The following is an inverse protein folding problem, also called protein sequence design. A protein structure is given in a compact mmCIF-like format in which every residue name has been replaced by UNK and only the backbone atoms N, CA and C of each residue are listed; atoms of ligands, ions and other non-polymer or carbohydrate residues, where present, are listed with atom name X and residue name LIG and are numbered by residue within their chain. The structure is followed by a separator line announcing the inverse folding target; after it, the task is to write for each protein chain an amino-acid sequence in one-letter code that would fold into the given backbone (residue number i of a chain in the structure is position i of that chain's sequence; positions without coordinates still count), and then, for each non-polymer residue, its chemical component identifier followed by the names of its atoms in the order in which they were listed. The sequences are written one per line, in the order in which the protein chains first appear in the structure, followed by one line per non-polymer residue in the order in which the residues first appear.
data_IF_803929768318
#
_entry.id   IF_803929768318
#
_cell.length_a   1.000
_cell.length_b   1.000
_cell.length_c   1.000
_cell.angle_alpha   90.00
_cell.angle_beta   90.00
_cell.angle_gamma   90.00
#
_symmetry.space_group_name_H-M   'P 1'
#
loop_
_entity.id
_entity.type
_entity.pdbx_description
1 polymer ?
#
# COMPACT_ATOMS: atom_id res chain seq x y z
N UNK A 1 -70.30 -20.29 21.32
CA UNK A 1 -69.68 -19.26 20.62
C UNK A 1 -69.63 -18.22 21.41
N UNK A 2 -67.92 -17.74 21.91
CA UNK A 2 -68.09 -17.02 23.11
C UNK A 2 -68.19 -15.02 23.28
N UNK A 3 -69.68 -14.86 23.91
CA UNK A 3 -69.38 -13.63 24.15
C UNK A 3 -67.49 -12.60 23.95
N UNK A 4 -67.00 -11.97 23.72
CA UNK A 4 -66.31 -11.05 23.85
C UNK A 4 -66.65 -9.91 25.00
N UNK A 5 -66.38 -9.66 25.82
CA UNK A 5 -66.27 -8.52 26.77
C UNK A 5 -65.85 -7.28 26.17
N UNK A 6 -67.18 -6.22 26.16
CA UNK A 6 -66.78 -4.44 25.41
C UNK A 6 -65.54 -4.18 26.09
N UNK A 7 -65.06 -4.57 27.50
CA UNK A 7 -64.07 -4.10 28.38
C UNK A 7 -62.53 -4.73 27.35
N UNK A 8 -62.73 -5.42 26.24
CA UNK A 8 -61.50 -5.80 25.27
C UNK A 8 -61.20 -4.68 24.42
N UNK A 9 -62.37 -4.50 23.70
CA UNK A 9 -62.51 -3.11 23.07
C UNK A 9 -61.39 -1.75 23.20
N UNK A 10 -62.10 -1.20 24.37
CA UNK A 10 -61.44 -0.23 24.92
C UNK A 10 -60.41 -0.20 25.05
N UNK A 11 -59.61 -1.22 25.44
CA UNK A 11 -58.09 -1.58 25.76
C UNK A 11 -57.24 -0.78 24.42
N UNK A 12 -58.10 -1.72 23.61
CA UNK A 12 -57.31 -2.09 21.74
C UNK A 12 -57.80 -0.62 21.36
N UNK A 13 -58.35 0.18 21.60
CA UNK A 13 -59.08 1.50 20.92
C UNK A 13 -57.81 2.43 22.11
N UNK A 14 -57.48 2.36 23.23
CA UNK A 14 -56.58 3.58 23.62
C UNK A 14 -55.02 3.05 23.91
N UNK A 15 -54.71 1.93 22.80
CA UNK A 15 -53.08 1.68 22.45
C UNK A 15 -53.18 1.92 21.65
N UNK A 16 -53.98 1.83 20.29
CA UNK A 16 -53.66 2.60 19.13
C UNK A 16 -53.70 4.32 18.76
N UNK A 17 -54.68 4.56 19.88
CA UNK A 17 -54.63 6.05 20.19
C UNK A 17 -53.18 6.52 20.52
N UNK A 18 -52.51 6.20 21.82
CA UNK A 18 -51.38 6.49 21.86
C UNK A 18 -49.63 6.26 20.97
N UNK A 19 -50.26 5.13 20.29
CA UNK A 19 -49.24 5.29 19.57
C UNK A 19 -49.45 5.66 18.11
N UNK A 20 -50.29 6.75 17.65
CA UNK A 20 -50.52 7.78 16.54
C UNK A 20 -50.12 9.43 17.80
N UNK A 21 -50.43 9.56 18.93
CA UNK A 21 -49.30 10.31 19.45
C UNK A 21 -48.09 10.38 19.60
N UNK A 22 -47.22 9.49 19.11
CA UNK A 22 -45.56 9.26 19.57
C UNK A 22 -45.03 8.85 18.04
N UNK A 23 -45.71 9.44 16.86
CA UNK A 23 -45.43 9.81 15.64
C UNK A 23 -45.59 11.06 14.94
N UNK A 24 -45.32 12.11 15.87
CA UNK A 24 -45.06 13.59 15.60
C UNK A 24 -43.70 13.96 15.97
N UNK A 25 -42.89 13.65 16.25
CA UNK A 25 -41.37 13.80 16.38
C UNK A 25 -40.90 13.87 15.45
N UNK A 26 -41.22 14.03 14.14
CA UNK A 26 -40.82 14.09 12.89
C UNK A 26 -40.62 15.40 12.32
N UNK A 27 -39.20 15.83 12.60
CA UNK A 27 -38.67 17.38 12.16
C UNK A 27 -39.18 17.81 10.78
N UNK A 28 -39.61 18.96 10.68
CA UNK A 28 -39.47 20.10 9.25
C UNK A 28 -38.76 19.46 8.40
N UNK A 29 -38.72 18.27 8.36
CA UNK A 29 -38.35 17.39 6.62
C UNK A 29 -39.26 18.51 5.51
N UNK A 30 -38.95 19.65 4.95
CA UNK A 30 -39.45 20.01 4.26
C UNK A 30 -39.26 18.99 3.06
N UNK A 31 -39.95 18.32 2.84
CA UNK A 31 -39.90 17.11 1.50
C UNK A 31 -40.15 18.76 0.23
N UNK A 32 -39.59 19.69 0.03
CA UNK A 32 -39.35 20.25 -1.31
C UNK A 32 -39.60 19.19 -2.03
N UNK A 33 -40.33 18.26 -2.12
CA UNK A 33 -40.69 17.75 -3.26
C UNK A 33 -41.04 18.89 -4.57
N UNK A 34 -39.79 19.20 -5.98
CA UNK A 34 -39.86 19.76 -6.20
C UNK A 34 -41.00 18.97 -7.59
N UNK A 35 -42.11 19.21 -7.32
CA UNK A 35 -43.58 18.67 -8.02
C UNK A 35 -43.71 20.31 -8.93
N UNK A 36 -43.05 20.31 -9.67
CA UNK A 36 -42.90 21.17 -10.96
C UNK A 36 -44.74 21.52 -10.52
N UNK A 37 -45.36 22.78 -9.71
CA UNK A 37 -46.62 23.19 -10.05
C UNK A 37 -46.50 23.93 -10.91
N UNK A 38 -46.75 23.59 -12.55
CA UNK A 38 -46.95 24.77 -13.43
C UNK A 38 -47.10 25.93 -13.30
N UNK A 39 -46.19 26.48 -12.79
CA UNK A 39 -46.65 28.20 -12.55
C UNK A 39 -46.10 28.72 -13.58
N UNK A 40 -47.52 29.39 -13.94
CA UNK A 40 -47.88 30.68 -15.05
C UNK A 40 -46.80 31.73 -15.27
N UNK A 41 -45.64 31.22 -14.24
CA UNK A 41 -44.70 33.03 -14.05
C UNK A 41 -43.53 32.50 -14.14
N UNK A 42 -42.26 33.02 -15.26
CA UNK A 42 -41.18 33.15 -15.58
C UNK A 42 -40.15 32.73 -14.33
N UNK A 43 -38.67 32.25 -14.45
CA UNK A 43 -38.33 32.13 -13.31
C UNK A 43 -36.75 32.21 -13.43
N UNK A 44 -35.64 32.72 -12.47
CA UNK A 44 -34.21 32.25 -12.76
C UNK A 44 -33.99 31.86 -11.50
N UNK A 45 -33.15 30.97 -11.59
CA UNK A 45 -32.88 29.78 -10.79
C UNK A 45 -33.85 29.62 -9.26
N UNK A 46 -35.40 28.64 -10.11
CA UNK A 46 -36.09 28.96 -9.33
C UNK A 46 -37.06 29.82 -8.84
N UNK A 47 -36.30 31.17 -8.42
CA UNK A 47 -37.21 31.97 -8.36
C UNK A 47 -38.11 32.68 -9.56
N UNK A 48 -39.51 33.30 -9.18
CA UNK A 48 -40.48 33.80 -9.66
C UNK A 48 -40.16 34.93 -10.07
N UNK A 49 -40.49 35.58 -10.76
CA UNK A 49 -39.81 37.23 -11.50
C UNK A 49 -40.85 37.10 -12.18
N UNK A 50 -41.50 38.88 -11.97
CA UNK A 50 -43.06 39.38 -12.97
C UNK A 50 -42.40 40.58 -12.78
N UNK A 51 -41.07 41.04 -12.68
CA UNK A 51 -40.57 42.44 -13.20
C UNK A 51 -39.85 42.42 -14.24
N UNK A 52 -39.74 43.15 -15.28
CA UNK A 52 -38.78 43.33 -16.30
C UNK A 52 -37.68 44.54 -15.20
N UNK A 53 -37.75 44.94 -14.37
CA UNK A 53 -36.90 46.31 -13.84
C UNK A 53 -35.35 45.11 -13.79
N UNK A 54 -34.65 45.48 -14.20
CA UNK A 54 -33.06 44.98 -14.10
C UNK A 54 -32.55 44.95 -12.56
N UNK A 55 -32.79 46.50 -12.62
CA UNK A 55 -32.56 46.03 -10.66
C UNK A 55 -33.13 45.73 -10.02
N UNK A 56 -34.32 45.25 -10.09
CA UNK A 56 -35.56 44.54 -9.15
C UNK A 56 -34.87 43.43 -9.30
N UNK A 57 -34.88 42.71 -10.24
CA UNK A 57 -33.95 41.14 -10.89
C UNK A 57 -32.92 41.14 -9.87
N UNK A 58 -32.00 42.07 -10.04
CA UNK A 58 -30.85 41.90 -9.34
C UNK A 58 -31.09 42.25 -7.66
N UNK A 59 -31.45 42.76 -7.11
CA UNK A 59 -31.89 42.99 -5.90
C UNK A 59 -32.40 41.28 -5.71
N UNK A 60 -33.64 40.66 -6.18
CA UNK A 60 -33.73 39.88 -5.33
C UNK A 60 -32.90 38.63 -5.92
N UNK A 61 -32.01 38.20 -6.63
CA UNK A 61 -31.16 37.58 -7.12
C UNK A 61 -29.88 37.56 -5.97
N UNK A 62 -29.38 39.11 -5.22
CA UNK A 62 -28.39 39.26 -4.55
C UNK A 62 -29.10 38.86 -3.23
N UNK A 63 -30.19 38.86 -2.63
CA UNK A 63 -31.04 38.46 -1.61
C UNK A 63 -30.95 36.60 -1.31
N UNK A 64 -31.25 36.22 -2.51
CA UNK A 64 -31.08 34.30 -2.83
C UNK A 64 -30.20 34.25 -2.67
N UNK A 65 -28.73 34.60 -3.29
CA UNK A 65 -27.53 34.09 -3.55
C UNK A 65 -27.30 34.46 -2.35
N UNK A 66 -27.23 35.44 -1.26
CA UNK A 66 -26.73 35.80 -0.05
C UNK A 66 -27.32 34.20 0.78
N UNK A 67 -28.86 34.22 0.94
CA UNK A 67 -28.99 33.63 1.62
C UNK A 67 -28.51 32.10 1.39
N UNK A 68 -28.45 31.27 0.17
CA UNK A 68 -27.85 30.13 -0.70
C UNK A 68 -26.46 30.13 -0.02
N UNK A 69 -25.39 31.00 -0.26
CA UNK A 69 -23.94 30.66 0.15
C UNK A 69 -23.70 30.81 1.94
N UNK A 70 -24.83 31.16 2.33
CA UNK A 70 -24.25 30.93 4.10
C UNK A 70 -24.22 29.75 4.37
N UNK A 71 -24.80 28.60 3.82
CA UNK A 71 -24.60 27.22 3.66
C UNK A 71 -23.19 26.46 2.67
N UNK A 72 -22.11 25.75 3.03
CA UNK A 72 -21.28 24.92 1.79
C UNK A 72 -22.44 24.47 1.55
N UNK A 73 -21.74 23.77 0.40
CA UNK A 73 -22.79 22.78 -0.34
C UNK A 73 -22.15 21.41 -0.29
N UNK A 74 -22.47 20.71 0.30
CA UNK A 74 -22.46 19.20 0.51
C UNK A 74 -22.93 18.07 -0.67
N UNK A 75 -21.39 17.18 -0.68
CA UNK A 75 -21.41 16.59 -1.91
C UNK A 75 -21.15 15.22 -0.83
N UNK A 76 -22.49 14.55 -0.65
CA UNK A 76 -22.55 13.08 -0.35
C UNK A 76 -21.99 11.88 -0.90
N UNK A 77 -21.30 11.56 -0.59
CA UNK A 77 -20.30 10.15 -1.29
C UNK A 77 -20.54 8.50 -0.23
N UNK A 78 -20.43 7.39 -0.57
CA UNK A 78 -20.40 6.65 -0.34
C UNK A 78 -19.97 6.13 1.19
N UNK A 79 -18.69 6.71 1.83
CA UNK A 79 -17.86 7.16 2.43
C UNK A 79 -17.76 8.07 3.15
N UNK A 80 -18.64 9.38 3.53
CA UNK A 80 -18.48 10.16 3.84
C UNK A 80 -19.11 11.70 2.86
N UNK A 81 -18.72 12.59 3.10
CA UNK A 81 -19.12 14.18 2.72
C UNK A 81 -17.95 14.93 1.96
N UNK A 82 -18.13 15.63 0.98
CA UNK A 82 -17.56 16.61 0.33
C UNK A 82 -17.54 17.77 0.87
N UNK A 83 -16.97 18.55 1.69
CA UNK A 83 -17.55 19.90 1.76
C UNK A 83 -16.72 21.22 0.61
N UNK A 84 -17.92 21.97 0.16
CA UNK A 84 -17.50 22.68 -0.85
C UNK A 84 -17.34 24.03 -0.41
N UNK A 85 -16.58 24.76 -0.22
CA UNK A 85 -17.02 25.80 0.21
C UNK A 85 -17.30 26.82 -0.98
N UNK A 86 -18.62 27.54 -0.76
CA UNK A 86 -18.94 28.63 -1.72
C UNK A 86 -18.32 29.94 -2.60
N UNK A 87 -17.26 30.43 -1.99
CA UNK A 87 -15.90 31.15 -2.36
C UNK A 87 -15.43 30.52 -3.74
N UNK A 88 -15.28 29.02 -3.93
CA UNK A 88 -14.94 28.88 -5.20
C UNK A 88 -16.27 29.07 -6.65
N UNK A 89 -16.91 29.26 -6.24
CA UNK A 89 -18.21 29.36 -7.16
C UNK A 89 -18.37 30.99 -7.40
N UNK A 90 -18.12 31.43 -8.83
CA UNK A 90 -18.09 32.98 -9.31
C UNK A 90 -19.29 32.84 -9.93
N UNK A 91 -20.32 33.80 -9.05
CA UNK A 91 -21.80 33.86 -10.18
C UNK A 91 -21.82 35.04 -11.09
N UNK A 92 -22.42 34.74 -12.49
CA UNK A 92 -22.80 36.13 -13.36
C UNK A 92 -23.82 36.23 -13.44
N UNK A 93 -24.24 36.96 -12.23
CA UNK A 93 -25.72 37.69 -12.23
C UNK A 93 -26.14 38.51 -13.77
N UNK A 94 -25.65 39.36 -13.83
CA UNK A 94 -25.68 40.30 -15.00
C UNK A 94 -25.78 39.61 -15.42
N UNK A 95 -25.13 38.84 -16.35
CA UNK A 95 -25.33 37.97 -17.61
C UNK A 95 -26.51 36.67 -17.98
N UNK A 96 -26.77 36.37 -16.32
CA UNK A 96 -28.25 35.67 -16.15
C UNK A 96 -29.18 36.37 -16.42
N UNK A 97 -29.19 37.45 -15.60
CA UNK A 97 -30.54 38.86 -16.48
C UNK A 97 -30.89 39.00 -17.88
N UNK A 98 -29.51 39.28 -18.61
CA UNK A 98 -29.74 39.37 -19.77
C UNK A 98 -29.84 38.28 -20.64
N UNK A 99 -29.62 37.17 -20.30
CA UNK A 99 -30.63 35.95 -21.37
C UNK A 99 -31.58 35.65 -20.52
N UNK A 100 -32.45 36.15 -19.49
CA UNK A 100 -33.73 36.15 -19.07
C UNK A 100 -34.23 37.19 -19.85
N UNK A 101 -34.38 38.44 -20.00
CA UNK A 101 -34.79 39.38 -20.52
C UNK A 101 -34.75 39.25 -22.22
N UNK A 102 -33.83 38.32 -22.73
CA UNK A 102 -33.73 38.50 -23.94
C UNK A 102 -34.80 37.31 -24.44
N UNK A 103 -35.32 36.41 -23.68
CA UNK A 103 -35.85 34.63 -23.67
C UNK A 103 -36.81 35.14 -23.58
N UNK A 104 -37.45 36.56 -22.54
CA UNK A 104 -38.81 37.04 -22.16
C UNK A 104 -39.34 38.45 -22.86
N UNK A 105 -38.20 38.42 -23.88
CA UNK A 105 -38.19 40.00 -24.78
C UNK A 105 -39.52 39.39 -25.70
N UNK A 106 -40.93 39.93 -25.12
CA UNK A 106 -42.11 40.04 -26.75
C UNK A 106 -41.84 41.66 -27.41
N UNK A 107 -42.19 41.47 -28.33
CA UNK A 107 -42.23 42.44 -29.24
C UNK A 107 -43.66 43.35 -28.90
N UNK A 108 -43.05 44.53 -28.75
CA UNK A 108 -45.17 45.69 -28.37
C UNK A 108 -46.52 45.18 -28.92
N UNK A 109 -46.10 44.80 -30.52
CA UNK A 109 -47.22 44.49 -31.66
C UNK A 109 -47.33 42.82 -30.86
N UNK A 110 -47.40 42.23 -30.34
CA UNK A 110 -47.46 40.81 -30.05
C UNK A 110 -48.24 40.76 -28.84
N UNK A 111 -48.65 41.49 -28.06
CA UNK A 111 -49.46 41.81 -27.04
C UNK A 111 -50.90 40.73 -26.17
N UNK A 112 -50.96 40.35 -27.49
CA UNK A 112 -52.44 39.43 -27.56
C UNK A 112 -52.16 37.82 -27.68
N UNK A 113 -50.31 37.39 -27.45
CA UNK A 113 -49.70 36.26 -27.17
C UNK A 113 -49.30 35.88 -25.66
N UNK A 114 -49.74 34.85 -25.37
CA UNK A 114 -49.20 34.48 -23.70
C UNK A 114 -48.15 34.72 -23.78
N UNK A 115 -47.47 35.31 -22.55
CA UNK A 115 -46.66 35.77 -22.28
C UNK A 115 -45.62 34.45 -22.49
N UNK A 116 -44.49 34.55 -22.88
CA UNK A 116 -42.98 33.74 -23.00
C UNK A 116 -42.56 33.31 -21.44
N UNK A 117 -43.35 31.90 -20.84
CA UNK A 117 -43.21 31.48 -19.32
C UNK A 117 -41.37 30.97 -20.25
N UNK A 118 -39.99 31.33 -19.26
CA UNK A 118 -38.96 30.61 -18.99
C UNK A 118 -38.42 31.01 -17.80
N UNK A 119 -37.54 29.43 -18.01
CA UNK A 119 -36.80 29.04 -17.12
C UNK A 119 -35.53 29.36 -16.79
N UNK A 120 -34.39 29.98 -16.39
CA UNK A 120 -33.16 30.08 -16.54
C UNK A 120 -32.57 29.96 -15.20
N UNK A 121 -31.45 28.98 -15.27
CA UNK A 121 -30.74 29.00 -14.20
C UNK A 121 -29.40 30.04 -14.32
N UNK A 122 -28.89 29.82 -13.53
CA UNK A 122 -27.88 31.08 -12.70
C UNK A 122 -26.60 30.93 -13.56
N UNK A 123 -26.10 31.39 -14.23
CA UNK A 123 -24.90 31.08 -14.59
C UNK A 123 -23.63 31.70 -13.75
N UNK A 124 -22.40 30.63 -13.78
CA UNK A 124 -21.82 30.95 -13.04
C UNK A 124 -20.44 30.17 -13.28
N UNK A 125 -19.07 30.25 -13.22
CA UNK A 125 -18.24 29.38 -12.78
C UNK A 125 -17.62 28.64 -11.37
N UNK A 126 -17.30 27.30 -11.61
CA UNK A 126 -16.25 26.99 -10.67
C UNK A 126 -14.50 26.51 -10.69
N UNK A 127 -14.26 27.09 -9.91
CA UNK A 127 -12.35 27.07 -9.88
C UNK A 127 -12.37 25.40 -10.05
N UNK A 128 -11.06 25.16 -10.69
CA UNK A 128 -10.81 23.87 -10.78
C UNK A 128 -10.46 22.83 -9.71
N UNK A 129 -9.88 23.41 -9.06
CA UNK A 129 -10.30 23.03 -7.69
C UNK A 129 -11.03 22.04 -7.02
N UNK A 130 -12.23 22.64 -7.22
CA UNK A 130 -13.41 21.66 -7.30
C UNK A 130 -13.26 19.70 -8.31
N UNK A 131 -13.08 20.07 -9.03
CA UNK A 131 -12.75 18.74 -10.01
C UNK A 131 -11.81 18.63 -9.15
N UNK A 132 -10.52 18.93 -8.90
CA UNK A 132 -9.30 18.03 -8.10
C UNK A 132 -10.10 17.21 -6.54
N UNK A 133 -10.71 17.84 -6.07
CA UNK A 133 -10.96 17.38 -4.74
C UNK A 133 -11.97 16.37 -5.27
N UNK A 134 -12.99 16.10 -6.23
CA UNK A 134 -13.83 14.92 -6.51
C UNK A 134 -12.98 13.74 -7.25
N UNK A 135 -11.80 14.19 -7.79
CA UNK A 135 -10.78 13.42 -7.98
C UNK A 135 -9.75 12.40 -7.26
N UNK A 136 -9.47 13.31 -5.50
CA UNK A 136 -9.55 12.46 -4.58
C UNK A 136 -9.99 11.14 -4.28
N UNK A 137 -11.22 11.02 -4.90
CA UNK A 137 -12.09 10.02 -4.61
C UNK A 137 -12.39 9.23 -5.99
N UNK A 138 -11.73 8.50 -6.40
CA UNK A 138 -11.51 7.03 -7.51
C UNK A 138 -13.51 6.50 -7.77
N UNK A 139 -14.33 6.38 -6.23
CA UNK A 139 -15.28 6.07 -6.53
C UNK A 139 -16.07 6.89 -7.12
N UNK A 140 -15.89 8.35 -7.05
CA UNK A 140 -16.86 8.95 -8.22
C UNK A 140 -17.31 9.18 -9.75
N UNK A 141 -18.04 9.39 -9.94
CA UNK A 141 -18.22 9.77 -11.59
C UNK A 141 -18.03 10.71 -11.99
N UNK A 142 -17.43 11.63 -12.28
CA UNK A 142 -16.81 12.85 -11.68
C UNK A 142 -17.91 13.56 -12.94
N UNK A 143 -17.94 13.61 -14.34
CA UNK A 143 -18.50 14.22 -15.20
C UNK A 143 -19.88 14.53 -14.84
N UNK A 144 -20.48 13.19 -14.24
CA UNK A 144 -22.20 12.88 -14.14
C UNK A 144 -22.38 13.44 -12.58
N UNK A 145 -21.66 13.46 -11.70
CA UNK A 145 -21.95 14.06 -10.45
C UNK A 145 -21.59 15.85 -10.41
N UNK A 146 -20.48 16.17 -11.59
CA UNK A 146 -20.38 17.67 -11.76
C UNK A 146 -21.92 18.36 -12.55
N UNK A 147 -22.46 17.22 -13.10
CA UNK A 147 -23.60 17.80 -14.08
C UNK A 147 -24.99 17.91 -12.83
N UNK A 148 -24.80 16.99 -11.67
CA UNK A 148 -25.70 17.46 -10.34
C UNK A 148 -25.46 18.60 -9.50
N UNK A 149 -23.86 18.67 -9.87
CA UNK A 149 -23.40 20.36 -9.36
C UNK A 149 -23.70 21.27 -9.22
N UNK A 150 -23.43 21.01 -11.08
CA UNK A 150 -24.08 22.29 -11.69
C UNK A 150 -25.89 22.71 -11.56
N UNK A 151 -26.42 21.70 -11.78
CA UNK A 151 -27.66 21.84 -11.40
C UNK A 151 -28.34 22.13 -10.18
N UNK A 152 -27.62 21.94 -9.05
CA UNK A 152 -27.67 22.00 -7.88
C UNK A 152 -27.65 23.83 -7.22
N UNK A 153 -26.17 24.14 -8.25
CA UNK A 153 -25.91 25.41 -7.77
C UNK A 153 -27.11 25.97 -9.08
N UNK A 154 -26.93 25.76 -9.86
CA UNK A 154 -27.84 26.87 -11.22
C UNK A 154 -29.31 26.53 -10.55
N UNK A 155 -29.78 26.37 -9.57
CA UNK A 155 -31.34 26.72 -9.20
C UNK A 155 -31.15 26.93 -7.53
N UNK A 156 -30.44 27.01 -6.99
CA UNK A 156 -30.48 27.17 -5.84
C UNK A 156 -31.54 26.33 -5.04
N UNK A 157 -30.78 24.51 -4.97
CA UNK A 157 -32.30 23.97 -4.53
C UNK A 157 -31.74 23.47 -2.53
N UNK A 158 -30.91 22.32 -2.19
CA UNK A 158 -30.70 22.15 -0.92
C UNK A 158 -29.68 22.15 -0.53
N UNK A 159 -28.52 22.61 -0.99
CA UNK A 159 -27.07 22.68 -1.13
C UNK A 159 -26.47 21.25 -0.51
N UNK A 160 -27.18 20.52 -1.17
CA UNK A 160 -26.86 19.31 -0.83
C UNK A 160 -26.83 18.36 -2.08
N UNK A 161 -25.75 17.74 -2.59
CA UNK A 161 -25.65 16.64 -3.88
C UNK A 161 -24.93 15.37 -3.29
N UNK A 162 -26.15 14.04 -3.92
CA UNK A 162 -25.27 13.01 -3.63
C UNK A 162 -24.28 12.79 -5.30
N UNK A 163 -23.26 12.33 -4.77
CA UNK A 163 -22.53 12.10 -5.87
C UNK A 163 -22.85 10.53 -6.80
N UNK A 164 -22.76 10.95 -8.05
CA UNK A 164 -22.71 9.31 -8.75
C UNK A 164 -21.49 8.65 -8.40
N UNK A 165 -21.66 7.44 -8.01
CA UNK A 165 -20.88 6.24 -7.59
C UNK A 165 -20.81 5.44 -9.08
N UNK A 166 -18.99 5.58 -9.27
CA UNK A 166 -18.77 4.51 -9.95
C UNK A 166 -19.46 2.88 -9.74
N UNK A 167 -20.44 2.10 -10.29
CA UNK A 167 -20.77 1.01 -9.92
C UNK A 167 -19.37 0.24 -10.12
N UNK A 168 -18.68 0.24 -8.59
CA UNK A 168 -17.94 -0.55 -8.48
C UNK A 168 -18.31 -2.29 -8.65
N UNK A 169 -18.71 -2.60 -8.30
CA UNK A 169 -19.41 -3.77 -8.90
C UNK A 169 -19.24 -4.06 -10.55
N UNK A 170 -19.49 -3.60 -11.44
CA UNK A 170 -19.60 -3.76 -12.40
C UNK A 170 -18.19 -3.62 -13.21
N UNK A 171 -17.00 -3.18 -12.60
CA UNK A 171 -15.75 -2.99 -13.49
C UNK A 171 -14.78 -4.10 -12.69
N UNK A 172 -14.57 -5.21 -13.77
CA UNK A 172 -14.44 -6.62 -13.40
C UNK A 172 -12.70 -6.47 -12.76
N UNK A 173 -12.74 -6.90 -11.15
CA UNK A 173 -11.53 -6.92 -10.84
C UNK A 173 -10.17 -7.19 -12.04
N UNK A 174 -9.11 -6.47 -11.96
CA UNK A 174 -8.03 -7.51 -12.52
C UNK A 174 -6.94 -7.76 -11.54
N UNK A 175 -6.04 -9.11 -12.11
CA UNK A 175 -5.04 -9.75 -10.97
C UNK A 175 -3.60 -8.84 -11.38
N UNK A 176 -3.52 -8.02 -10.00
CA UNK A 176 -2.49 -7.01 -10.48
C UNK A 176 -1.29 -8.27 -10.20
N UNK A 177 -1.03 -8.94 -9.27
CA UNK A 177 -0.13 -10.19 -8.94
C UNK A 177 -0.23 -11.69 -8.95
N UNK A 178 0.61 -12.32 -9.19
CA UNK A 178 0.15 -14.01 -9.12
C UNK A 178 1.58 -14.74 -8.77
N UNK A 179 1.04 -15.82 -7.77
CA UNK A 179 2.86 -16.17 -7.38
C UNK A 179 1.68 -17.89 -7.02
N UNK A 180 2.88 -18.65 -7.65
CA UNK A 180 2.58 -20.28 -7.58
C UNK A 180 3.75 -20.49 -6.95
N UNK A 181 3.87 -22.04 -5.83
CA UNK A 181 4.96 -22.29 -5.52
C UNK A 181 4.70 -23.86 -5.19
N UNK A 182 5.34 -24.79 -5.29
CA UNK A 182 5.24 -26.26 -4.60
C UNK A 182 5.15 -26.03 -2.86
N UNK A 183 4.38 -26.38 -2.86
CA UNK A 183 4.17 -26.46 -1.15
C UNK A 183 5.46 -27.70 -0.56
N UNK A 184 6.16 -27.07 0.27
CA UNK A 184 7.32 -27.51 1.09
C UNK A 184 7.02 -27.75 2.86
N UNK A 185 5.92 -27.45 2.94
CA UNK A 185 5.35 -27.42 4.54
C UNK A 185 4.53 -28.26 4.86
N UNK A 186 3.99 -28.11 6.10
CA UNK A 186 2.65 -29.24 6.56
C UNK A 186 1.49 -28.68 5.38
N UNK A 187 0.86 -29.28 4.94
CA UNK A 187 -0.30 -29.24 4.72
C UNK A 187 -1.55 -28.59 5.36
N UNK A 188 -1.60 -29.29 6.26
CA UNK A 188 -2.87 -28.80 7.42
C UNK A 188 -2.29 -27.78 7.64
N UNK A 189 -1.41 -27.05 8.02
CA UNK A 189 -1.16 -25.76 8.86
C UNK A 189 -1.33 -24.80 7.75
N UNK A 190 -1.01 -25.07 6.48
CA UNK A 190 -1.27 -23.91 5.43
C UNK A 190 -2.30 -23.63 4.69
N UNK A 191 -3.14 -24.86 5.15
CA UNK A 191 -4.50 -24.70 4.62
C UNK A 191 -5.50 -24.15 5.59
N UNK A 192 -4.82 -24.20 7.29
CA UNK A 192 -5.43 -22.92 7.88
C UNK A 192 -5.21 -21.21 7.66
N UNK A 193 -3.90 -21.78 7.75
CA UNK A 193 -3.34 -20.24 6.99
C UNK A 193 -4.14 -19.89 5.80
N UNK A 194 -4.49 -20.40 4.87
CA UNK A 194 -5.51 -20.02 3.62
C UNK A 194 -6.67 -19.63 3.95
N UNK A 195 -7.14 -20.66 4.71
CA UNK A 195 -8.89 -20.33 5.09
C UNK A 195 -8.81 -19.01 5.69
N UNK A 196 -7.89 -18.06 6.79
CA UNK A 196 -8.04 -17.47 7.22
C UNK A 196 -7.82 -16.41 6.79
N UNK A 197 -6.94 -16.19 5.67
CA UNK A 197 -6.23 -14.97 4.59
C UNK A 197 -7.22 -14.91 2.98
N UNK A 198 -8.21 -16.17 2.64
CA UNK A 198 -8.79 -16.37 1.69
C UNK A 198 -9.92 -15.06 2.12
N UNK A 199 -10.60 -14.28 0.61
CA UNK A 199 -10.83 -12.98 0.64
C UNK A 199 -11.15 -11.65 1.33
N UNK A 200 -9.24 -11.82 1.91
CA UNK A 200 -9.02 -10.74 3.12
C UNK A 200 -9.07 -9.66 1.86
N UNK A 201 -9.82 -8.55 2.60
CA UNK A 201 -9.57 -7.02 1.61
C UNK A 201 -8.84 -5.82 2.16
N UNK A 202 -7.57 -5.82 1.38
CA UNK A 202 -6.94 -4.38 1.95
C UNK A 202 -7.11 -3.49 1.80
N UNK A 203 -7.90 -2.34 2.32
CA UNK A 203 -8.37 -0.85 2.15
C UNK A 203 -7.50 0.15 1.80
N UNK A 204 -7.28 0.90 0.73
CA UNK A 204 -6.80 1.90 1.05
C UNK A 204 -6.42 2.87 1.83
N UNK A 205 -4.86 2.97 2.03
CA UNK A 205 -4.24 3.35 3.08
C UNK A 205 -3.95 2.50 4.42
N UNK A 206 -4.45 1.15 4.30
CA UNK A 206 -4.59 0.00 5.54
C UNK A 206 -3.14 -0.28 5.52
N UNK A 207 -2.82 -0.51 6.65
CA UNK A 207 -1.53 -1.17 7.03
C UNK A 207 -2.15 -2.90 7.29
N UNK A 208 -1.12 -3.90 6.49
CA UNK A 208 -1.58 -5.14 6.95
C UNK A 208 -0.52 -5.72 8.10
N UNK A 209 -0.92 -6.15 9.16
CA UNK A 209 0.03 -6.92 10.24
C UNK A 209 -0.11 -8.27 9.65
N UNK A 210 0.90 -9.05 9.38
CA UNK A 210 0.54 -10.71 8.94
C UNK A 210 0.55 -11.06 10.41
N UNK A 211 0.95 -10.93 11.19
CA UNK A 211 1.05 -11.86 12.46
C UNK A 211 0.01 -11.43 13.26
N UNK A 212 -0.51 -10.11 13.15
CA UNK A 212 -2.07 -9.24 13.67
C UNK A 212 -3.15 -10.40 13.47
N UNK A 213 -3.05 -10.99 11.71
CA UNK A 213 -4.26 -11.95 11.58
C UNK A 213 -4.31 -12.73 11.69
N UNK A 214 -3.72 -13.60 11.51
CA UNK A 214 -2.71 -14.78 12.21
C UNK A 214 -2.26 -15.36 13.51
N UNK A 215 -2.50 -14.35 14.14
CA UNK A 215 -2.16 -15.00 15.89
C UNK A 215 -3.27 -15.14 16.75
N UNK A 216 -4.73 -15.22 16.25
CA UNK A 216 -6.01 -15.76 16.92
C UNK A 216 -5.53 -17.53 16.50
N UNK A 217 -5.36 -18.32 15.33
CA UNK A 217 -4.96 -19.29 15.34
C UNK A 217 -4.31 -20.16 15.94
N UNK A 218 -4.91 -20.45 17.48
CA UNK A 218 -4.40 -21.25 19.06
C UNK A 218 -3.84 -22.69 18.06
N UNK A 219 -4.74 -23.24 17.28
CA UNK A 219 -3.62 -24.72 16.73
C UNK A 219 -2.79 -24.27 15.97
N UNK A 220 -2.43 -23.58 15.57
CA UNK A 220 -1.21 -23.20 14.71
C UNK A 220 0.17 -23.20 15.61
N UNK A 221 0.75 -23.76 15.60
CA UNK A 221 2.30 -24.13 16.23
C UNK A 221 2.94 -24.85 15.14
N UNK A 222 3.12 -24.26 14.05
CA UNK A 222 3.99 -24.11 12.61
C UNK A 222 4.79 -23.12 12.37
N UNK A 223 5.93 -22.60 12.68
CA UNK A 223 6.78 -22.00 12.25
C UNK A 223 7.03 -22.10 10.98
N UNK A 224 7.34 -23.18 10.05
CA UNK A 224 7.85 -23.12 8.76
C UNK A 224 6.42 -22.91 7.72
N UNK A 225 5.17 -23.40 8.37
CA UNK A 225 4.29 -22.95 7.48
C UNK A 225 3.54 -21.57 7.74
N UNK A 226 3.89 -20.49 8.91
CA UNK A 226 4.15 -19.56 8.83
C UNK A 226 5.32 -18.30 8.36
N UNK A 227 5.94 -18.77 8.04
CA UNK A 227 7.22 -18.68 7.54
C UNK A 227 7.34 -18.37 5.52
N UNK A 228 6.69 -19.89 5.46
CA UNK A 228 5.95 -20.08 3.74
C UNK A 228 4.70 -19.19 3.52
N UNK A 229 3.74 -19.05 4.04
CA UNK A 229 2.89 -18.19 3.47
C UNK A 229 3.49 -16.68 3.67
N UNK A 230 4.47 -16.12 4.88
CA UNK A 230 4.59 -14.97 4.91
C UNK A 230 5.57 -14.76 3.45
N UNK A 231 6.30 -15.67 2.66
CA UNK A 231 6.96 -15.90 1.87
C UNK A 231 6.26 -15.42 0.62
N UNK A 232 5.52 -16.46 0.61
CA UNK A 232 3.96 -15.67 -0.32
C UNK A 232 3.26 -14.76 -0.43
N UNK A 233 2.78 -14.26 0.77
CA UNK A 233 2.26 -12.85 0.50
C UNK A 233 3.76 -11.83 0.02
N UNK A 234 4.90 -12.25 0.62
CA UNK A 234 5.89 -10.83 -0.14
C UNK A 234 6.35 -11.11 -0.95
N UNK A 235 6.06 -12.33 -1.65
CA UNK A 235 6.83 -12.35 -3.62
C UNK A 235 5.56 -12.01 -4.02
N UNK A 236 4.06 -11.97 -3.64
CA UNK A 236 2.87 -11.65 -4.10
C UNK A 236 2.86 -10.26 -4.33
N UNK A 237 2.96 -9.21 -3.25
CA UNK A 237 3.25 -7.98 -2.93
C UNK A 237 4.51 -7.23 -3.84
N UNK A 238 5.87 -8.10 -3.55
CA UNK A 238 6.72 -7.67 -4.57
C UNK A 238 6.49 -7.75 -5.95
N UNK A 239 5.41 -8.30 -6.46
CA UNK A 239 4.12 -7.90 -7.64
C UNK A 239 3.56 -6.53 -7.73
N UNK A 240 3.35 -5.99 -6.92
CA UNK A 240 2.36 -4.92 -7.33
C UNK A 240 2.95 -3.79 -6.49
N UNK A 241 2.44 -2.56 -6.44
CA UNK A 241 2.79 -1.57 -5.89
C UNK A 241 2.71 -1.74 -4.66
N UNK A 242 2.91 -2.28 -4.02
CA UNK A 242 2.45 -2.11 -2.46
C UNK A 242 3.42 -1.88 -1.75
N UNK A 243 3.48 -0.87 -1.05
CA UNK A 243 4.61 -0.48 0.40
C UNK A 243 4.93 -1.51 1.61
N UNK A 244 5.93 -1.80 1.34
CA UNK A 244 6.45 -2.92 2.26
C UNK A 244 7.01 -2.23 3.19
N UNK A 245 6.87 -2.21 4.35
CA UNK A 245 7.29 -1.29 5.77
C UNK A 245 8.37 -2.21 6.45
N UNK A 246 7.67 -3.67 6.31
CA UNK A 246 8.84 -4.49 7.62
C UNK A 246 8.69 -5.86 6.81
N UNK A 247 9.91 -6.20 6.78
CA UNK A 247 10.07 -7.60 6.28
C UNK A 247 11.53 -7.97 6.79
N UNK A 248 11.56 -9.50 7.42
CA UNK A 248 13.10 -10.03 8.32
C UNK A 248 13.01 -11.36 7.16
N UNK A 249 14.43 -11.18 6.71
CA UNK A 249 15.28 -12.35 5.87
C UNK A 249 15.01 -13.35 6.90
N UNK A 250 14.45 -15.05 5.98
CA UNK A 250 14.00 -16.19 6.36
C UNK A 250 15.92 -16.71 5.80
N UNK A 251 15.96 -17.23 7.19
CA UNK A 251 18.10 -17.80 7.36
C UNK A 251 17.78 -18.76 6.80
N UNK A 252 16.72 -19.82 6.69
CA UNK A 252 16.48 -20.65 5.80
C UNK A 252 15.90 -20.44 4.67
N UNK A 253 16.24 -21.08 3.20
CA UNK A 253 15.81 -20.87 2.22
C UNK A 253 14.69 -22.55 1.68
N UNK A 254 13.75 -21.75 1.33
CA UNK A 254 12.69 -22.58 0.83
C UNK A 254 12.89 -23.00 -0.58
N UNK A 255 13.04 -24.37 -1.38
CA UNK A 255 13.48 -24.51 -2.77
C UNK A 255 12.90 -24.04 -3.35
N UNK A 256 11.89 -24.03 -3.56
CA UNK A 256 10.31 -23.49 -4.86
C UNK A 256 10.74 -22.01 -4.34
N UNK A 257 10.96 -20.92 -3.69
CA UNK A 257 11.57 -19.63 -3.91
C UNK A 257 12.84 -19.05 -3.97
N UNK A 258 13.01 -17.76 -4.70
CA UNK A 258 13.86 -17.18 -4.98
C UNK A 258 14.65 -16.55 -4.52
N UNK A 259 15.91 -17.11 -3.89
CA UNK A 259 16.77 -16.17 -2.99
C UNK A 259 16.57 -14.39 -2.74
N UNK A 260 15.90 -14.13 -1.94
CA UNK A 260 15.68 -12.87 -1.79
C UNK A 260 14.33 -12.59 -1.75
N UNK A 261 13.39 -13.71 -2.04
CA UNK A 261 11.83 -13.16 -2.25
C UNK A 261 11.53 -13.99 -0.78
N UNK A 262 11.99 -13.95 0.44
CA UNK A 262 11.43 -15.40 1.55
C UNK A 262 10.45 -14.04 2.64
N UNK A 263 9.95 -13.91 3.69
CA UNK A 263 10.01 -13.66 4.68
C UNK A 263 10.02 -14.66 5.93
N UNK A 264 10.22 -13.96 6.77
CA UNK A 264 10.30 -14.36 7.84
C UNK A 264 9.38 -13.72 9.08
N UNK A 265 8.77 -14.52 10.08
CA UNK A 265 8.16 -14.07 10.88
C UNK A 265 8.05 -15.35 12.07
N UNK A 266 7.77 -14.25 13.42
CA UNK A 266 7.83 -14.55 14.70
C UNK A 266 7.26 -13.97 15.89
N UNK A 267 6.04 -14.52 16.28
CA UNK A 267 5.12 -13.56 17.34
C UNK A 267 5.92 -13.40 18.27
N UNK A 268 6.70 -14.33 19.02
CA UNK A 268 7.62 -14.30 20.30
C UNK A 268 8.52 -13.09 19.99
N UNK A 269 9.28 -12.85 18.99
CA UNK A 269 10.31 -11.88 18.91
C UNK A 269 10.24 -10.71 18.27
N UNK A 270 8.72 -10.81 17.87
CA UNK A 270 7.54 -9.47 17.23
C UNK A 270 8.09 -9.00 15.92
N UNK A 271 8.69 -10.53 14.87
CA UNK A 271 8.84 -10.08 13.88
C UNK A 271 7.64 -10.70 12.98
N UNK A 272 7.35 -9.21 11.61
CA UNK A 272 6.40 -9.22 11.29
C UNK A 272 6.65 -9.30 9.84
N UNK A 273 5.42 -9.70 9.13
CA UNK A 273 5.36 -8.81 7.83
C UNK A 273 4.49 -8.03 7.91
N UNK A 274 4.84 -6.71 7.25
CA UNK A 274 3.94 -5.83 7.57
C UNK A 274 3.99 -5.00 5.98
N UNK A 275 3.09 -4.99 5.23
CA UNK A 275 2.75 -3.71 3.85
C UNK A 275 1.14 -3.07 4.46
N UNK A 276 1.37 -1.69 3.31
CA UNK A 276 0.22 -0.98 2.80
C UNK A 276 -0.33 -0.94 1.26
N UNK A 277 -1.56 -0.92 1.62
CA UNK A 277 -1.88 -0.59 0.09
C UNK A 277 -2.08 0.69 -0.24
N UNK A 278 -1.12 1.50 -1.04
CA UNK A 278 -0.89 3.05 -1.25
C UNK A 278 -2.27 3.30 -2.33
N UNK A 279 -3.00 2.64 -3.00
CA UNK A 279 -3.75 2.73 -3.68
C UNK A 279 -5.72 3.44 -3.40
N UNK A 280 -5.75 4.12 -3.88
CA UNK A 280 -7.05 4.94 -3.43
C UNK A 280 -8.37 3.88 -3.70
N UNK A 281 -8.35 2.36 -4.07
CA UNK A 281 -8.84 1.13 -4.81
C UNK A 281 -8.31 -0.19 -3.67
N UNK A 282 -9.77 -0.74 -2.78
CA UNK A 282 -8.95 -1.92 -2.17
C UNK A 282 -8.48 -3.01 -3.04
N UNK A 283 -7.27 -3.83 -2.77
CA UNK A 283 -7.38 -5.40 -3.13
C UNK A 283 -7.37 -6.65 -2.10
N UNK A 284 -8.07 -7.56 -3.08
CA UNK A 284 -8.47 -8.76 -2.14
C UNK A 284 -7.54 -9.56 -2.62
N UNK A 285 -6.69 -10.74 -1.73
CA UNK A 285 -6.14 -11.87 -1.67
C UNK A 285 -7.14 -13.36 -1.85
N UNK A 286 -6.71 -13.94 -2.68
CA UNK A 286 -7.20 -15.48 -3.23
C UNK A 286 -5.93 -15.91 -3.22
N UNK A 287 -6.35 -17.46 -2.73
CA UNK A 287 -5.53 -18.81 -2.83
C UNK A 287 -6.50 -20.02 -2.84
N UNK A 288 -5.25 -20.64 -4.00
CA UNK A 288 -6.28 -22.22 -4.26
C UNK A 288 -4.92 -23.10 -4.13
N UNK A 289 -5.11 -24.09 -4.21
CA UNK A 289 -4.44 -25.44 -3.78
C UNK A 289 -4.50 -26.46 -4.35
N UNK A 290 -3.79 -26.70 -5.64
CA UNK A 290 -3.75 -27.89 -6.74
C UNK A 290 -2.63 -28.68 -6.60
N UNK A 291 -2.91 -29.51 -7.15
CA UNK A 291 -1.69 -30.39 -7.33
C UNK A 291 -0.31 -30.32 -6.68
N UNK A 292 -0.25 -30.05 -5.07
CA UNK A 292 0.95 -30.06 -4.69
C UNK A 292 1.67 -28.44 -4.84
N UNK A 293 0.38 -27.69 -5.38
CA UNK A 293 1.27 -26.21 -5.26
C UNK A 293 0.30 -24.95 -4.70
N UNK A 294 0.43 -23.99 -4.04
CA UNK A 294 -0.60 -23.51 -3.66
C UNK A 294 -0.23 -21.88 -4.96
N UNK A 295 -1.51 -21.21 -5.29
CA UNK A 295 -1.42 -19.93 -6.10
C UNK A 295 -1.97 -19.17 -5.00
N UNK A 296 -1.35 -17.90 -5.12
CA UNK A 296 -1.89 -16.57 -4.29
C UNK A 296 -2.06 -15.83 -5.60
N UNK A 297 -3.28 -14.50 -5.46
CA UNK A 297 -3.60 -13.79 -6.59
C UNK A 297 -4.17 -12.76 -5.74
N UNK A 298 -3.56 -11.93 -6.09
CA UNK A 298 -3.84 -10.17 -5.37
C UNK A 298 -5.17 -9.44 -6.93
N UNK A 299 -6.18 -9.41 -6.70
CA UNK A 299 -7.19 -8.62 -7.46
C UNK A 299 -7.26 -7.22 -6.52
N UNK A 300 -7.73 -6.26 -7.59
CA UNK A 300 -7.94 -4.83 -7.45
C UNK A 300 -8.65 -4.52 -8.32
N UNK A 301 -9.24 -3.47 -8.84
CA UNK A 301 -9.76 -2.42 -9.88
C UNK A 301 -8.36 -1.77 -10.56
N UNK A 302 -8.26 -1.90 -11.94
CA UNK A 302 -7.71 -1.71 -13.00
C UNK A 302 -7.06 -0.21 -12.09
N UNK A 303 -5.30 -0.76 -12.20
CA UNK A 303 -4.61 0.53 -11.85
C UNK A 303 -3.55 1.05 -12.61
N UNK A 304 -3.49 2.31 -12.43
CA UNK A 304 -2.60 2.96 -13.92
C UNK A 304 -0.61 2.69 -13.51
N UNK A 305 -0.89 1.87 -12.46
CA UNK A 305 0.73 1.55 -12.46
C UNK A 305 0.67 -0.62 -12.37
N UNK A 306 2.22 -0.85 -13.29
CA UNK A 306 2.50 -2.43 -13.14
C UNK A 306 3.78 -2.15 -12.25
N UNK A 307 3.96 -3.19 -11.70
CA UNK A 307 5.48 -3.88 -11.00
C UNK A 307 5.54 -5.26 -11.24
N UNK A 308 7.02 -5.23 -11.41
CA UNK A 308 8.24 -6.43 -11.55
C UNK A 308 9.24 -5.95 -10.40
N UNK A 309 9.20 -7.44 -9.80
CA UNK A 309 11.02 -7.31 -8.78
C UNK A 309 11.88 -8.61 -9.97
N UNK A 310 13.05 -8.24 -9.48
CA UNK A 310 13.99 -8.77 -10.15
C UNK A 310 15.46 -9.30 -9.27
N UNK A 311 15.97 -9.95 -9.23
CA UNK A 311 17.71 -10.41 -8.41
C UNK A 311 18.18 -9.40 -8.82
N UNK A 312 19.45 -9.13 -7.92
CA UNK A 312 20.66 -8.26 -8.42
C UNK A 312 21.59 -8.86 -8.09
N UNK A 313 22.87 -8.55 -8.04
CA UNK A 313 24.43 -8.23 -7.31
C UNK A 313 24.25 -9.97 -6.76
N UNK A 314 23.90 -11.20 -7.51
CA UNK A 314 24.32 -12.50 -6.72
C UNK A 314 25.54 -12.68 -6.74
N UNK A 315 25.83 -13.22 -5.15
CA UNK A 315 27.21 -13.48 -5.16
C UNK A 315 27.62 -14.73 -4.43
N UNK A 316 28.19 -15.82 -5.02
CA UNK A 316 27.91 -16.94 -4.12
C UNK A 316 29.24 -16.50 -3.22
N UNK A 317 29.06 -16.89 -2.41
CA UNK A 317 30.13 -17.37 -0.70
C UNK A 317 30.30 -18.54 -0.73
N UNK A 318 31.68 -19.29 -1.04
CA UNK A 318 32.73 -20.27 -0.70
C UNK A 318 32.41 -20.90 0.87
N UNK A 319 32.24 -22.26 1.00
CA UNK A 319 32.49 -22.49 2.51
C UNK A 319 33.71 -22.30 2.68
N UNK A 320 33.77 -22.57 4.17
CA UNK A 320 35.27 -22.51 4.54
C UNK A 320 35.71 -24.27 4.91
N UNK A 321 36.90 -24.64 4.93
CA UNK A 321 37.17 -26.18 5.42
C UNK A 321 37.57 -25.94 6.87
N UNK A 322 36.86 -26.36 7.91
CA UNK A 322 37.30 -26.75 9.35
C UNK A 322 37.51 -27.94 9.56
N UNK A 323 39.14 -27.96 9.64
CA UNK A 323 39.74 -29.40 10.55
C UNK A 323 39.25 -29.30 12.21
N UNK A 324 39.03 -30.39 12.71
CA UNK A 324 38.55 -31.01 13.53
C UNK A 324 39.87 -32.41 13.89
N UNK A 325 40.19 -32.09 15.27
CA UNK A 325 40.82 -33.29 15.34
C UNK A 325 40.28 -34.18 16.78
N UNK A 326 40.65 -35.32 16.38
CA UNK A 326 39.74 -36.94 17.37
C UNK A 326 40.85 -37.74 16.84
N UNK A 327 40.74 -38.36 18.35
CA UNK A 327 41.77 -39.73 18.76
C UNK A 327 40.98 -41.02 17.84
N UNK A 328 39.83 -41.09 17.77
CA UNK A 328 39.30 -41.81 16.88
C UNK A 328 39.03 -42.19 15.10
N UNK A 329 40.46 -40.73 14.99
CA UNK A 329 40.72 -41.24 13.50
C UNK A 329 42.14 -41.69 13.17
N UNK A 330 42.71 -42.76 12.57
CA UNK A 330 43.95 -43.28 12.17
C UNK A 330 44.91 -42.19 11.62
N UNK A 331 46.19 -42.62 12.25
CA UNK A 331 47.25 -42.10 11.83
C UNK A 331 46.82 -41.86 10.08
N UNK A 332 47.20 -40.55 8.94
CA UNK A 332 47.23 -40.48 7.67
C UNK A 332 45.61 -40.97 6.77
N UNK A 333 44.79 -41.04 7.69
CA UNK A 333 43.43 -40.69 7.30
C UNK A 333 42.84 -39.52 7.63
N UNK A 334 41.62 -39.41 7.15
CA UNK A 334 40.59 -38.16 7.56
C UNK A 334 39.23 -38.97 7.22
N UNK A 335 38.31 -38.18 7.59
CA UNK A 335 36.98 -38.27 7.27
C UNK A 335 36.01 -37.16 7.37
N UNK A 336 35.24 -37.35 6.24
CA UNK A 336 34.61 -35.71 6.18
C UNK A 336 33.15 -35.97 6.77
N UNK A 337 32.91 -34.97 7.86
CA UNK A 337 31.65 -35.45 8.23
C UNK A 337 30.78 -34.35 8.05
N UNK A 338 31.10 -33.38 7.17
CA UNK A 338 30.73 -32.29 6.39
C UNK A 338 30.82 -31.74 5.25
N UNK A 339 29.82 -32.11 3.99
CA UNK A 339 30.92 -31.97 2.51
C UNK A 339 30.86 -30.54 2.70
N UNK A 340 29.88 -29.44 3.16
CA UNK A 340 29.81 -27.61 2.95
C UNK A 340 28.93 -27.51 1.74
N UNK A 341 28.55 -26.51 2.07
CA UNK A 341 27.51 -25.84 1.08
C UNK A 341 28.02 -24.46 0.80
N UNK A 342 27.81 -24.02 -0.63
CA UNK A 342 28.27 -22.30 -0.91
C UNK A 342 26.85 -21.77 -0.23
N UNK A 343 27.26 -20.42 0.28
CA UNK A 343 26.20 -19.24 0.26
C UNK A 343 25.91 -18.83 -0.65
N UNK A 344 24.92 -17.51 -0.47
CA UNK A 344 24.32 -16.41 -1.20
C UNK A 344 24.46 -15.16 -0.83
N UNK A 345 24.74 -14.20 -1.63
CA UNK A 345 24.46 -12.75 -0.99
C UNK A 345 23.30 -12.48 -2.05
N UNK A 346 22.37 -11.97 -2.29
CA UNK A 346 21.66 -11.46 -3.52
C UNK A 346 20.73 -10.41 -3.07
N UNK A 347 20.34 -9.17 -4.04
CA UNK A 347 19.29 -8.06 -3.63
C UNK A 347 18.37 -7.89 -4.33
N UNK A 348 17.24 -7.92 -3.78
CA UNK A 348 15.91 -7.81 -4.53
C UNK A 348 15.66 -6.01 -5.04
N UNK A 349 15.67 -6.03 -5.88
CA UNK A 349 14.92 -4.81 -6.73
C UNK A 349 13.32 -4.91 -7.23
N UNK A 350 12.75 -3.73 -6.71
CA UNK A 350 10.93 -3.49 -7.25
C UNK A 350 11.10 -2.67 -8.48
N UNK A 351 10.94 -2.42 -9.83
CA UNK A 351 10.28 -1.63 -10.81
C UNK A 351 9.23 -1.72 -11.01
N UNK A 352 8.70 -0.37 -10.72
CA UNK A 352 7.54 0.24 -10.70
C UNK A 352 7.10 0.99 -12.33
N UNK A 353 6.68 1.54 -12.87
CA UNK A 353 5.74 1.81 -14.27
C UNK A 353 4.68 2.52 -14.27
N UNK A 354 4.45 3.59 -15.08
CA UNK A 354 2.75 3.81 -15.31
C UNK A 354 2.78 3.04 -16.82
N UNK A 355 1.21 2.56 -16.94
CA UNK A 355 0.25 1.95 -17.56
C UNK A 355 0.79 3.15 -19.60
N UNK A 356 0.27 4.28 -19.15
CA UNK A 356 0.31 5.33 -19.99
C UNK A 356 1.29 6.25 -19.85
N UNK A 357 2.11 6.05 -19.10
CA UNK A 357 2.98 7.31 -18.91
C UNK A 357 4.35 7.16 -19.21
N UNK A 358 5.67 8.02 -18.60
CA UNK A 358 7.42 7.44 -18.95
C UNK A 358 8.09 6.92 -17.27
N UNK A 359 7.17 7.28 -16.20
CA UNK A 359 7.54 7.20 -14.71
C UNK A 359 7.90 5.23 -14.96
N UNK A 360 8.87 5.37 -14.87
CA UNK A 360 9.67 4.21 -14.40
C UNK A 360 10.37 4.50 -13.19
N UNK A 361 10.23 3.15 -11.85
CA UNK A 361 11.20 3.52 -10.62
C UNK A 361 11.88 2.50 -10.17
N UNK A 362 12.81 2.40 -10.04
CA UNK A 362 13.87 0.70 -9.80
C UNK A 362 14.66 1.19 -8.19
N UNK A 363 13.68 0.45 -7.40
CA UNK A 363 13.83 0.65 -5.70
C UNK A 363 14.30 -1.02 -5.29
N UNK A 364 15.57 -0.97 -4.89
CA UNK A 364 16.06 -1.93 -3.91
C UNK A 364 15.12 -1.71 -2.94
N UNK A 365 14.86 -2.83 -2.80
CA UNK A 365 13.59 -3.63 -1.59
C UNK A 365 14.53 -4.28 -0.24
N UNK A 366 15.14 -5.21 -0.87
CA UNK A 366 16.10 -5.77 0.53
C UNK A 366 17.67 -6.40 -0.34
N UNK A 367 18.53 -6.86 0.55
CA UNK A 367 19.58 -7.37 0.33
C UNK A 367 20.14 -8.60 0.83
N UNK A 368 19.53 -9.84 0.74
CA UNK A 368 19.83 -10.91 1.94
C UNK A 368 21.26 -11.54 1.87
N UNK A 369 21.66 -12.14 2.88
CA UNK A 369 22.40 -13.12 3.28
C UNK A 369 22.39 -14.75 3.37
N UNK A 370 22.63 -15.66 2.58
CA UNK A 370 22.43 -16.74 3.33
C UNK A 370 23.88 -17.39 3.81
N UNK A 371 24.11 -17.61 4.68
CA UNK A 371 25.50 -18.20 5.02
C UNK A 371 25.79 -19.52 4.50
N UNK A 372 27.30 -19.62 4.11
CA UNK A 372 28.00 -20.68 3.66
C UNK A 372 27.67 -21.51 5.09
N UNK A 373 26.92 -23.14 4.52
CA UNK A 373 27.55 -24.36 5.52
C UNK A 373 28.92 -24.86 5.26
N UNK A 374 29.92 -24.42 6.56
CA UNK A 374 31.25 -25.13 6.35
C UNK A 374 31.95 -26.43 6.65
N UNK A 375 32.53 -26.73 5.21
CA UNK A 375 33.26 -28.52 5.56
C UNK A 375 33.90 -28.71 6.49
N UNK A 376 33.56 -30.05 7.31
CA UNK A 376 33.83 -30.35 8.37
C UNK A 376 34.80 -31.84 8.01
N UNK A 377 36.11 -31.36 8.13
CA UNK A 377 37.28 -32.88 7.89
C UNK A 377 37.44 -33.18 9.35
N UNK A 378 37.36 -34.27 10.19
CA UNK A 378 37.97 -35.07 11.34
C UNK A 378 39.40 -35.43 10.29
N UNK A 379 40.54 -35.22 11.32
CA UNK A 379 41.99 -35.39 11.05
C UNK A 379 42.88 -36.16 12.47
N UNK A 380 43.41 -36.86 12.21
CA UNK A 380 43.83 -37.41 13.83
C UNK A 380 44.06 -36.58 14.30
N UNK A 381 44.99 -36.73 15.45
CA UNK A 381 45.29 -36.00 16.85
C UNK A 381 46.66 -35.85 16.68
N UNK A 382 47.54 -34.97 16.49
CA UNK A 382 48.97 -34.68 16.45
C UNK A 382 49.46 -35.80 16.89
N UNK A 383 50.78 -36.62 16.38
CA UNK A 383 51.77 -37.26 17.35
C UNK A 383 52.41 -36.07 18.08
N UNK A 384 52.48 -36.66 19.29
CA UNK A 384 53.42 -35.55 20.07
C UNK A 384 54.96 -36.24 19.57
N UNK A 385 55.52 -35.23 18.92
CA UNK A 385 56.77 -35.63 18.32
C UNK A 385 57.86 -36.11 19.28
N UNK A 386 57.83 -37.01 20.05
CA UNK A 386 59.21 -37.87 20.49
C UNK A 386 60.98 -37.00 20.14
N UNK A 387 60.90 -35.62 20.64
CA UNK A 387 62.22 -35.33 20.83
C UNK A 387 62.06 -35.15 22.33
N UNK A 388 63.07 -36.02 23.17
CA UNK A 388 63.50 -35.16 24.52
C UNK A 388 63.89 -33.63 24.87
N UNK A 389 62.97 -32.79 25.06
CA UNK A 389 63.51 -31.82 25.61
C UNK A 389 62.38 -31.20 26.99
N UNK A 390 63.44 -31.76 27.60
CA UNK A 390 62.91 -31.15 29.52
C UNK A 390 61.65 -30.38 29.60
N UNK A 391 60.19 -31.25 30.36
CA UNK A 391 59.47 -30.25 30.93
C UNK A 391 60.20 -28.75 31.78
N UNK A 392 59.51 -27.98 31.51
CA UNK A 392 59.52 -26.84 32.43
C UNK A 392 57.75 -26.39 32.75
N UNK A 393 56.91 -27.11 33.45
CA UNK A 393 55.32 -26.81 33.11
C UNK A 393 55.46 -25.62 34.08
N UNK A 394 54.39 -24.84 33.24
CA UNK A 394 53.09 -24.23 34.18
C UNK A 394 51.64 -25.09 33.96
N UNK A 395 51.33 -25.08 34.84
CA UNK A 395 49.74 -25.69 35.48
C UNK A 395 49.12 -24.25 35.46
N UNK A 396 47.95 -24.35 34.73
CA UNK A 396 46.98 -23.67 34.99
C UNK A 396 45.66 -24.31 34.66
N UNK A 397 44.93 -24.94 35.44
CA UNK A 397 43.43 -24.70 35.75
C UNK A 397 42.52 -24.87 34.04
N UNK A 398 42.38 -26.40 34.15
CA UNK A 398 40.57 -26.63 33.23
C UNK A 398 39.52 -25.67 34.46
N UNK A 399 39.20 -24.65 33.57
CA UNK A 399 37.69 -24.23 33.13
C UNK A 399 36.99 -24.27 32.19
N UNK A 400 35.75 -25.43 32.73
CA UNK A 400 34.71 -25.95 31.61
C UNK A 400 34.05 -24.26 31.77
N UNK A 401 33.69 -23.48 31.16
CA UNK A 401 32.65 -22.68 31.04
C UNK A 401 31.79 -23.00 29.80
N UNK A 402 30.79 -23.61 29.55
CA UNK A 402 29.96 -23.46 28.65
C UNK A 402 29.34 -21.91 28.59
N UNK A 403 29.65 -21.06 27.81
CA UNK A 403 28.84 -19.73 27.53
C UNK A 403 28.29 -19.81 26.29
N UNK A 404 27.26 -20.13 25.86
CA UNK A 404 26.11 -19.74 24.71
C UNK A 404 26.39 -18.38 24.48
N UNK A 405 26.97 -17.69 23.91
CA UNK A 405 26.99 -16.51 23.01
C UNK A 405 26.57 -16.47 21.53
N UNK A 406 24.82 -16.61 21.77
CA UNK A 406 24.55 -16.07 20.38
C UNK A 406 24.11 -14.79 20.09
N UNK A 407 25.12 -13.80 19.86
CA UNK A 407 25.00 -12.70 19.77
C UNK A 407 25.54 -11.91 18.00
N UNK A 408 24.21 -12.24 17.23
CA UNK A 408 24.70 -11.23 16.23
C UNK A 408 23.90 -10.23 16.19
N UNK A 409 24.42 -9.11 16.50
CA UNK A 409 24.31 -7.87 16.53
C UNK A 409 24.02 -6.89 15.42
N UNK A 410 22.88 -6.94 14.58
CA UNK A 410 22.32 -5.69 13.65
C UNK A 410 23.11 -4.47 13.81
N UNK A 411 24.32 -4.42 13.07
CA UNK A 411 24.57 -2.99 13.05
C UNK A 411 23.51 -2.18 12.17
N UNK A 412 22.62 -0.89 13.32
CA UNK A 412 22.07 -0.27 12.19
C UNK A 412 23.03 1.08 12.48
N UNK A 413 23.30 1.79 11.82
CA UNK A 413 23.66 2.87 11.22
C UNK A 413 22.41 3.68 11.58
N UNK A 414 22.65 4.88 12.68
CA UNK A 414 21.97 5.95 12.87
C UNK A 414 23.29 7.30 13.07
N UNK A 415 22.94 7.81 11.44
CA UNK A 415 23.61 9.07 11.01
C UNK A 415 22.86 9.98 11.56
N UNK A 416 23.72 10.78 12.82
CA UNK A 416 23.07 11.71 13.34
C UNK A 416 24.06 12.89 12.79
N UNK A 417 23.26 13.74 12.28
CA UNK A 417 23.85 15.50 11.24
C UNK A 417 24.44 15.80 12.73
N UNK A 418 25.91 16.29 12.76
CA UNK A 418 26.19 17.53 13.60
C UNK A 418 27.55 18.55 12.24
N UNK A 419 26.78 19.83 11.72
CA UNK A 419 27.64 20.29 11.22
C UNK A 419 28.51 20.94 12.14
N UNK A 420 29.83 21.23 11.48
CA UNK A 420 30.87 22.18 11.51
C UNK A 420 31.83 22.69 10.99
N UNK A 421 31.45 23.84 10.08
CA UNK A 421 32.26 24.44 8.85
C UNK A 421 33.80 24.87 9.62
N UNK A 422 34.83 24.24 8.61
CA UNK A 422 35.83 25.29 8.37
C UNK A 422 36.07 25.65 6.61
N UNK A 423 36.21 26.60 6.45
CA UNK A 423 36.75 26.84 4.82
C UNK A 423 38.44 27.02 5.11
N UNK A 424 39.20 26.16 3.90
CA UNK A 424 39.72 27.08 3.54
C UNK A 424 40.21 26.10 1.88
N UNK A 425 40.13 27.02 1.07
CA UNK A 425 40.44 26.46 -0.67
C UNK A 425 41.99 26.87 -0.34
N UNK A 426 41.84 25.85 -1.53
CA UNK A 426 43.64 25.92 -2.39
C UNK A 426 43.06 25.25 -3.73
N UNK A 427 43.61 26.19 -4.71
CA UNK A 427 43.48 25.71 -6.33
C UNK A 427 44.23 25.04 -6.80
N UNK A 428 43.95 24.21 -7.98
CA UNK A 428 44.72 24.44 -9.68
C UNK A 428 45.62 22.97 -9.66
N UNK A 429 45.52 22.64 -11.19
CA UNK A 429 45.99 21.60 -12.31
C UNK A 429 45.88 20.50 -12.04
N UNK A 430 45.02 19.87 -13.00
CA UNK A 430 45.73 19.17 -14.58
C UNK A 430 46.59 18.82 -14.68
N UNK A 431 46.84 17.19 -14.70
CA UNK A 431 47.03 16.95 -16.28
C UNK A 431 46.66 15.67 -16.79
N UNK A 432 46.99 15.79 -17.76
CA UNK A 432 45.79 14.79 -18.75
C UNK A 432 47.60 13.82 -19.32
N UNK A 433 47.54 12.38 -19.90
CA UNK A 433 48.72 11.91 -20.27
C UNK A 433 48.29 10.61 -20.15
N UNK A 434 48.17 10.16 -21.77
CA UNK A 434 47.93 8.96 -22.14
C UNK A 434 49.18 8.09 -22.30
N UNK A 435 49.67 6.96 -22.44
CA UNK A 435 49.74 6.38 -23.52
C UNK A 435 50.01 4.40 -23.33
N UNK A 436 49.47 3.83 -23.86
CA UNK A 436 50.13 2.89 -24.34
C UNK A 436 50.52 1.05 -23.87
N UNK A 437 49.16 0.15 -24.03
CA UNK A 437 50.06 -1.13 -24.80
C UNK A 437 51.23 -2.01 -24.77
N UNK A 438 51.64 -2.86 -23.97
CA UNK A 438 52.24 -3.81 -24.76
C UNK A 438 51.81 -5.28 -24.33
N UNK A 439 51.51 -6.27 -24.35
CA UNK A 439 50.88 -7.91 -24.80
C UNK A 439 52.31 -8.55 -24.94
N UNK A 440 52.51 -9.43 -23.57
CA UNK A 440 52.86 -11.17 -23.82
C UNK A 440 53.67 -11.49 -22.19
N UNK A 441 53.19 -13.28 -22.71
CA UNK A 441 52.58 -13.86 -21.31
C UNK A 441 53.27 -14.51 -20.53
N UNK A 442 53.82 -14.43 -19.20
CA UNK A 442 54.75 -15.50 -18.69
C UNK A 442 53.78 -16.00 -16.84
N UNK A 443 54.37 -17.26 -17.40
CA UNK A 443 54.21 -18.61 -16.69
C UNK A 443 53.95 -18.14 -15.48
N UNK A 444 52.18 -19.29 -15.19
CA UNK A 444 51.36 -19.18 -13.59
C UNK A 444 52.71 -20.35 -12.33
N UNK A 445 53.08 -19.22 -11.65
CA UNK A 445 53.30 -20.10 -10.35
C UNK A 445 51.89 -19.27 -9.43
N UNK A 446 51.35 -19.86 -8.30
CA UNK A 446 50.47 -19.89 -7.43
C UNK A 446 50.98 -19.09 -6.59
N UNK A 447 51.38 -18.25 -6.42
CA UNK A 447 51.03 -17.27 -5.16
C UNK A 447 50.42 -17.78 -3.94
N UNK A 448 50.34 -17.96 -3.23
CA UNK A 448 49.63 -18.50 -2.04
C UNK A 448 49.02 -16.48 -1.33
N UNK A 449 47.92 -15.78 -1.56
CA UNK A 449 47.49 -15.01 -1.12
C UNK A 449 47.17 -14.67 -0.11
N UNK A 450 47.51 -13.99 0.54
CA UNK A 450 47.29 -13.86 2.05
C UNK A 450 46.59 -12.71 2.57
N UNK A 451 45.05 -13.33 3.14
CA UNK A 451 43.89 -12.03 3.53
C UNK A 451 44.13 -11.40 5.21
N UNK A 452 43.70 -10.00 5.44
CA UNK A 452 43.67 -9.58 6.36
C UNK A 452 42.49 -10.19 7.28
N UNK A 453 42.17 -9.75 8.57
CA UNK A 453 40.95 -10.04 9.75
C UNK A 453 39.53 -9.41 8.77
N UNK A 454 40.34 -8.14 8.33
CA UNK A 454 39.20 -7.45 7.22
C UNK A 454 38.46 -7.95 5.87
N UNK A 455 39.42 -8.87 5.62
CA UNK A 455 39.48 -9.24 3.90
C UNK A 455 40.13 -8.72 2.80
N UNK A 456 40.94 -7.94 3.69
CA UNK A 456 42.21 -7.25 2.14
C UNK A 456 43.00 -7.75 1.95
N UNK A 457 43.13 -8.46 0.69
CA UNK A 457 44.82 -8.62 0.36
C UNK A 457 45.52 -8.14 0.82
N UNK A 458 47.08 -8.73 1.48
CA UNK A 458 48.03 -7.96 1.68
C UNK A 458 49.04 -9.09 1.63
N UNK A 459 49.99 -8.13 1.02
CA UNK A 459 51.37 -8.68 0.95
C UNK A 459 52.14 -8.89 1.34
N UNK A 460 52.69 -10.26 1.13
CA UNK A 460 53.71 -11.07 2.17
C UNK A 460 54.73 -10.07 2.59
N UNK A 461 54.81 -9.71 4.21
CA UNK A 461 56.40 -9.15 4.94
C UNK A 461 57.61 -9.35 3.76
N UNK A 462 58.48 -8.59 3.39
CA UNK A 462 59.23 -9.07 1.91
C UNK A 462 60.46 -9.14 3.26
N UNK A 463 61.39 -10.10 3.23
CA UNK A 463 62.96 -10.44 3.87
C UNK A 463 63.70 -9.51 3.89
#
# INVERSE_FOLDING_TARGET
MHKLSNKKLIKISSIFLVFILTLTEISPFSNVAAASKKNDVSTIAGIQIDTDDKNEIKQLLAEKLLQWSETPLLIEKSHGTIELDTSLIQFHVNETIEQFLQKTHQPWYEFWKKNILVDVPIQFTMDEKVIDMLRSDASIVIDETIEKVNEEIGYFLTNTVQAIQSNIESIDEEQIAVVVKEIEVNNSSLELLIERLEGYTIQPDEQLSYIEIVSNLVELNDPEALDFMASLLYTLVLQSNYSILERHANPVQFKSFTPGTEAHVNQVLSKDLLFTNPNVVPGTFHFSVEDNYVTAELFSLPLDVDAEFYQRDKQEILPRTIYRYSADIAQNSEKIVEVGKSGVKVSTYRKTSEKFGSFETDNLISTDFYPPTHRVILKPLPKADGSNGVLSGESSGMNENQENESSNQSANNLIDEENKSDSNGATLNTDAGQNDDLNQPMDKKDEEVIYDKGGNIVEPPGK
#
